data_IF_872744424630
#
_entry.id   IF_872744424630
#
_cell.length_a   1.000
_cell.length_b   1.000
_cell.length_c   1.000
_cell.angle_alpha   90.00
_cell.angle_beta   90.00
_cell.angle_gamma   90.00
#
_symmetry.space_group_name_H-M   'P 1'
#
loop_
_entity.id
_entity.type
_entity.pdbx_description
1 polymer ?
#
# COMPACT_ATOMS: atom_id res chain seq x y z
N UNK A 1 26.84 32.64 -20.03
CA UNK A 1 27.80 32.49 -18.33
C UNK A 1 26.57 32.40 -17.28
N UNK A 2 25.86 31.77 -16.61
CA UNK A 2 25.03 31.72 -15.52
C UNK A 2 23.49 31.48 -15.69
N UNK A 3 23.36 29.79 -15.46
CA UNK A 3 22.03 29.48 -15.77
C UNK A 3 22.21 28.54 -14.86
N UNK A 4 21.92 28.96 -12.86
CA UNK A 4 21.82 28.42 -12.44
C UNK A 4 20.19 27.94 -11.84
N UNK A 5 19.23 27.29 -12.99
CA UNK A 5 18.08 26.75 -12.60
C UNK A 5 17.53 26.12 -11.41
N UNK A 6 17.77 26.22 -10.30
CA UNK A 6 17.46 25.23 -9.32
C UNK A 6 16.03 24.33 -9.75
N UNK A 7 16.29 23.17 -10.07
CA UNK A 7 14.33 22.06 -9.98
C UNK A 7 14.02 22.15 -8.70
N UNK A 8 12.88 23.32 -9.30
CA UNK A 8 11.93 23.43 -8.53
C UNK A 8 11.16 22.05 -8.14
N UNK A 9 11.04 21.34 -7.19
CA UNK A 9 9.94 20.30 -6.66
C UNK A 9 8.82 21.22 -6.46
N UNK A 10 7.57 21.10 -6.53
CA UNK A 10 6.25 21.29 -6.48
C UNK A 10 6.08 20.85 -4.95
N UNK A 11 6.36 21.44 -3.75
CA UNK A 11 5.82 21.45 -2.87
C UNK A 11 4.31 22.16 -2.29
N UNK A 12 3.42 20.98 -2.32
CA UNK A 12 2.04 21.98 -2.61
C UNK A 12 1.08 21.66 -1.16
N UNK A 13 1.10 22.58 -0.36
CA UNK A 13 0.67 22.90 0.76
C UNK A 13 -0.63 22.43 0.53
N UNK A 14 -1.13 21.22 1.30
CA UNK A 14 -2.13 20.70 1.62
C UNK A 14 -3.18 21.41 2.78
N UNK A 15 -5.12 21.87 2.05
CA UNK A 15 -5.87 22.61 3.04
C UNK A 15 -5.98 22.09 4.27
N UNK A 16 -6.14 20.19 4.33
CA UNK A 16 -6.51 19.58 5.36
C UNK A 16 -5.76 19.00 6.41
N UNK A 17 -4.57 18.84 5.95
CA UNK A 17 -3.40 18.44 7.05
C UNK A 17 -1.95 19.26 6.88
N UNK A 18 -1.40 19.24 7.82
CA UNK A 18 -0.24 20.17 7.88
C UNK A 18 0.66 19.01 7.62
N UNK A 19 1.58 19.02 6.33
CA UNK A 19 2.44 18.01 5.91
C UNK A 19 2.94 18.37 3.71
N UNK A 20 4.07 17.97 3.83
CA UNK A 20 4.28 17.89 2.23
C UNK A 20 3.67 16.59 1.14
N UNK A 21 4.10 17.02 0.52
CA UNK A 21 3.61 16.27 -0.90
C UNK A 21 4.53 16.20 -1.61
N UNK A 22 5.33 15.14 -1.93
CA UNK A 22 6.11 14.80 -3.10
C UNK A 22 5.91 13.70 -4.08
N UNK A 23 6.31 14.18 -5.64
CA UNK A 23 5.30 13.83 -6.86
C UNK A 23 6.32 13.07 -7.52
N UNK A 24 6.57 11.88 -7.76
CA UNK A 24 7.65 11.20 -8.41
C UNK A 24 6.90 9.38 -9.08
N UNK A 25 7.54 9.44 -10.62
CA UNK A 25 7.39 8.41 -10.56
C UNK A 25 7.37 6.82 -10.31
N UNK A 26 6.57 6.65 -10.03
CA UNK A 26 6.07 5.06 -9.18
C UNK A 26 7.05 5.43 -7.19
N UNK A 27 5.97 4.85 -6.57
CA UNK A 27 6.35 4.66 -5.56
C UNK A 27 7.56 4.36 -5.03
N UNK A 28 8.65 5.11 -5.33
CA UNK A 28 10.05 4.68 -4.74
C UNK A 28 11.30 3.53 -5.11
N UNK A 29 10.24 2.62 -5.53
CA UNK A 29 10.86 1.01 -5.46
C UNK A 29 10.86 0.42 -6.85
N UNK A 30 11.28 1.01 -8.25
CA UNK A 30 11.16 0.36 -9.27
C UNK A 30 11.58 0.52 -10.55
N UNK A 31 12.99 1.80 -10.57
CA UNK A 31 13.47 2.63 -11.76
C UNK A 31 14.96 2.36 -12.03
N UNK A 32 15.22 1.52 -12.97
CA UNK A 32 16.41 0.59 -13.38
C UNK A 32 17.44 1.65 -13.59
N UNK A 33 18.14 1.89 -12.17
CA UNK A 33 19.95 2.34 -12.47
C UNK A 33 20.43 1.65 -11.80
N UNK A 34 21.42 1.65 -12.67
CA UNK A 34 22.91 1.23 -12.01
C UNK A 34 23.85 2.24 -10.91
N UNK A 35 23.79 1.73 -9.66
CA UNK A 35 24.14 2.68 -8.32
C UNK A 35 25.61 2.27 -8.34
N UNK A 36 26.63 2.95 -8.57
CA UNK A 36 27.93 3.09 -8.15
C UNK A 36 27.84 3.62 -6.22
N UNK A 37 29.05 3.42 -5.74
CA UNK A 37 29.32 2.92 -4.50
C UNK A 37 29.89 4.53 -4.24
N UNK A 38 29.14 5.41 -4.06
CA UNK A 38 29.54 7.13 -3.18
C UNK A 38 29.41 6.89 -1.92
N UNK A 39 30.51 7.15 -1.11
CA UNK A 39 30.82 7.13 0.75
C UNK A 39 29.51 7.98 0.95
N UNK A 40 28.61 8.52 0.78
CA UNK A 40 27.97 9.22 1.56
C UNK A 40 26.35 8.91 1.81
N UNK A 41 26.12 7.78 1.48
CA UNK A 41 25.13 7.13 2.28
C UNK A 41 25.15 7.66 3.80
N UNK A 42 26.23 6.82 5.00
CA UNK A 42 26.31 6.65 6.35
C UNK A 42 26.06 7.90 6.46
N UNK A 43 25.95 9.32 6.69
CA UNK A 43 25.56 10.71 7.32
C UNK A 43 23.84 11.03 7.00
N UNK A 44 23.40 10.76 5.62
CA UNK A 44 22.07 11.51 5.62
C UNK A 44 21.16 10.42 6.59
N UNK A 45 21.41 9.59 6.79
CA UNK A 45 20.74 8.63 7.41
C UNK A 45 21.38 7.44 8.50
N UNK A 46 21.40 7.61 9.61
CA UNK A 46 22.52 7.04 10.73
C UNK A 46 21.95 5.36 10.19
N UNK A 47 22.31 4.90 9.47
CA UNK A 47 22.05 3.56 8.99
C UNK A 47 23.23 3.10 8.46
N UNK A 48 24.24 2.58 10.10
CA UNK A 48 25.14 1.66 9.57
C UNK A 48 24.68 0.42 9.22
N UNK A 49 25.32 -0.25 8.53
CA UNK A 49 24.92 -1.15 7.47
C UNK A 49 24.48 -2.37 8.43
N UNK A 50 22.94 -2.15 8.53
CA UNK A 50 22.62 -3.47 10.15
C UNK A 50 21.22 -3.13 9.08
N UNK A 51 21.53 -4.97 8.75
CA UNK A 51 20.03 -5.66 8.34
C UNK A 51 18.88 -5.11 9.08
N UNK A 52 18.49 -4.29 8.14
CA UNK A 52 17.09 -3.61 8.30
C UNK A 52 16.37 -4.84 7.76
N UNK A 53 14.81 -4.41 9.50
CA UNK A 53 13.62 -5.00 9.33
C UNK A 53 12.52 -4.27 8.96
N UNK A 54 11.49 -4.28 8.05
CA UNK A 54 10.23 -3.57 7.96
C UNK A 54 9.40 -4.60 8.17
N UNK A 55 8.68 -4.07 9.20
CA UNK A 55 7.38 -5.55 9.15
C UNK A 55 6.57 -4.83 8.15
N UNK A 56 6.17 -5.59 7.73
CA UNK A 56 5.14 -5.36 5.87
C UNK A 56 3.87 -6.67 6.31
N UNK A 57 2.42 -5.56 6.47
CA UNK A 57 1.54 -6.05 6.26
C UNK A 57 1.14 -6.73 4.56
N UNK A 58 1.39 -7.91 4.70
CA UNK A 58 2.21 -8.93 3.17
C UNK A 58 1.12 -8.54 2.12
N UNK A 59 1.58 -7.93 1.36
CA UNK A 59 0.69 -7.66 -0.21
C UNK A 59 1.69 -7.69 -1.09
N UNK A 60 1.04 -8.44 -2.44
CA UNK A 60 1.91 -8.81 -3.56
C UNK A 60 2.99 -7.70 -3.83
N UNK A 61 4.04 -8.40 -4.53
CA UNK A 61 5.05 -7.70 -4.86
C UNK A 61 6.16 -6.66 -4.10
N UNK A 62 5.92 -6.25 -2.97
CA UNK A 62 6.52 -5.68 -2.30
C UNK A 62 7.75 -6.25 -1.72
N UNK A 63 8.61 -7.76 -2.21
CA UNK A 63 9.59 -8.45 -1.90
C UNK A 63 10.30 -7.82 -2.78
N UNK A 64 10.51 -7.60 -3.85
CA UNK A 64 11.14 -6.95 -5.18
C UNK A 64 11.47 -5.58 -4.73
N UNK A 65 10.19 -4.45 -4.48
CA UNK A 65 10.27 -3.38 -4.81
C UNK A 65 10.99 -3.05 -3.38
N UNK A 66 10.51 -3.44 -2.23
CA UNK A 66 10.95 -2.93 -1.05
C UNK A 66 12.95 -3.80 -0.50
N UNK A 67 13.38 -5.12 -1.03
CA UNK A 67 14.44 -5.46 -0.34
C UNK A 67 15.50 -5.42 -1.67
N UNK A 68 14.99 -5.51 -2.62
CA UNK A 68 16.17 -5.04 -4.11
C UNK A 68 16.96 -4.70 -4.21
N UNK A 69 16.85 -3.36 -3.85
CA UNK A 69 17.91 -1.99 -3.82
C UNK A 69 18.08 -1.76 -2.86
N UNK A 70 17.28 -1.54 -1.65
CA UNK A 70 17.60 -1.08 -0.24
C UNK A 70 18.10 -1.71 1.12
N UNK A 71 18.44 -3.63 0.84
CA UNK A 71 19.05 -4.31 1.30
C UNK A 71 17.96 -4.21 2.83
N UNK A 72 16.53 -4.10 2.75
CA UNK A 72 15.88 -3.90 3.88
C UNK A 72 15.64 -5.68 3.72
N UNK A 73 14.71 -6.04 4.79
CA UNK A 73 14.03 -7.27 4.86
C UNK A 73 12.48 -7.41 5.14
N UNK A 74 12.02 -8.02 4.64
CA UNK A 74 10.61 -8.10 5.22
C UNK A 74 10.30 -9.10 6.47
N UNK A 75 9.57 -8.57 7.27
CA UNK A 75 8.85 -9.38 8.22
C UNK A 75 7.99 -9.38 8.07
N UNK A 76 7.04 -11.00 7.74
CA UNK A 76 5.19 -10.68 7.34
C UNK A 76 4.79 -10.58 8.36
N UNK A 77 3.65 -9.71 8.75
CA UNK A 77 2.41 -9.76 9.70
C UNK A 77 1.31 -10.69 9.06
N UNK A 78 1.00 -12.04 9.85
CA UNK A 78 -0.14 -13.03 9.37
C UNK A 78 -0.77 -12.54 9.57
N UNK A 79 -1.91 -12.76 8.94
CA UNK A 79 -3.50 -12.68 9.03
C UNK A 79 -4.47 -13.94 8.51
N UNK A 80 -5.18 -14.35 8.88
CA UNK A 80 -6.25 -15.64 8.64
C UNK A 80 -7.40 -15.71 8.42
N UNK A 81 -8.07 -16.46 7.65
CA UNK A 81 -9.41 -16.60 6.93
C UNK A 81 -10.31 -16.13 8.44
N UNK A 82 -9.99 -16.82 9.29
CA UNK A 82 -10.70 -16.78 10.34
C UNK A 82 -11.20 -15.00 11.49
N UNK A 83 -10.54 -14.43 10.90
CA UNK A 83 -11.31 -13.20 11.26
C UNK A 83 -11.65 -12.26 10.29
N UNK A 84 -11.41 -12.64 8.54
CA UNK A 84 -11.41 -12.04 7.61
C UNK A 84 -9.97 -11.16 7.22
N UNK A 85 -8.84 -11.71 7.81
CA UNK A 85 -7.75 -11.23 7.46
C UNK A 85 -7.27 -10.26 8.16
N UNK A 86 -8.25 -9.56 8.71
CA UNK A 86 -7.71 -8.67 9.64
C UNK A 86 -6.81 -8.44 10.40
N UNK A 87 -6.08 -7.42 10.51
CA UNK A 87 -4.78 -7.30 11.42
C UNK A 87 -5.23 -7.38 13.00
N UNK A 88 -4.17 -8.16 13.83
CA UNK A 88 -4.82 -7.90 15.07
C UNK A 88 -3.18 -7.62 15.73
N UNK A 89 -3.34 -6.96 16.86
CA UNK A 89 -2.36 -6.75 18.17
C UNK A 89 -1.43 -7.83 17.87
N UNK A 90 -2.03 -9.07 18.57
CA UNK A 90 -1.51 -10.41 18.33
C UNK A 90 0.20 -10.88 17.52
N UNK A 91 -0.67 -10.39 16.25
CA UNK A 91 -0.07 -10.61 15.28
C UNK A 91 1.30 -9.87 15.27
N UNK A 92 1.04 -8.28 14.94
CA UNK A 92 1.70 -7.11 15.11
C UNK A 92 3.06 -7.86 16.42
N UNK A 93 2.50 -7.87 17.42
CA UNK A 93 3.45 -8.33 18.73
C UNK A 93 4.46 -9.81 18.48
N UNK A 94 3.81 -10.73 17.80
CA UNK A 94 4.55 -11.97 16.87
C UNK A 94 5.47 -11.52 16.22
N UNK A 95 5.11 -10.87 15.16
CA UNK A 95 6.08 -10.41 14.10
C UNK A 95 6.75 -9.75 14.05
N UNK A 96 7.02 -8.42 15.57
CA UNK A 96 7.89 -7.72 15.92
C UNK A 96 9.10 -8.64 16.50
N UNK A 97 8.76 -9.85 17.66
CA UNK A 97 9.00 -10.49 18.17
C UNK A 97 10.32 -11.52 17.64
N UNK A 98 9.61 -12.04 16.59
CA UNK A 98 10.31 -12.87 15.47
C UNK A 98 11.67 -11.92 14.51
N UNK A 99 11.02 -10.47 13.86
CA UNK A 99 12.15 -9.88 13.99
C UNK A 99 13.16 -9.39 15.30
N UNK A 100 12.85 -9.64 15.82
CA UNK A 100 14.06 -9.19 17.10
C UNK A 100 14.77 -10.51 17.21
N UNK A 101 14.32 -11.99 17.27
CA UNK A 101 14.84 -13.35 17.49
C UNK A 101 15.80 -13.29 16.27
N UNK A 102 15.70 -12.57 15.08
CA UNK A 102 16.35 -12.73 13.87
C UNK A 102 17.60 -11.63 13.66
N UNK A 103 17.84 -11.13 14.82
CA UNK A 103 18.39 -10.06 15.30
C UNK A 103 18.64 -8.80 14.02
N UNK A 104 17.14 -8.61 13.67
CA UNK A 104 16.54 -7.44 12.61
C UNK A 104 16.29 -6.43 13.55
N UNK A 105 16.37 -4.95 13.53
CA UNK A 105 16.28 -3.79 13.58
C UNK A 105 15.00 -3.91 12.88
N UNK A 106 13.61 -3.41 13.32
CA UNK A 106 12.46 -3.11 13.04
C UNK A 106 12.17 -1.29 12.71
N UNK A 107 12.04 -0.73 11.59
CA UNK A 107 12.13 0.44 11.28
C UNK A 107 10.67 0.91 11.37
N UNK A 108 9.84 0.15 10.83
CA UNK A 108 8.27 0.42 10.75
C UNK A 108 7.62 -0.79 10.28
N UNK A 109 6.23 -0.33 9.93
CA UNK A 109 4.88 -1.32 9.60
C UNK A 109 4.56 -0.46 8.46
N UNK A 110 4.61 -1.14 7.54
CA UNK A 110 3.73 -0.69 5.86
C UNK A 110 2.25 -2.01 5.86
N UNK A 111 1.41 -0.77 5.54
CA UNK A 111 0.05 -1.47 5.39
C UNK A 111 -0.62 -1.05 3.88
N UNK A 112 -1.39 -1.49 3.35
CA UNK A 112 -1.90 -1.46 2.78
C UNK A 112 -3.93 -1.22 2.62
N UNK A 113 -3.92 -0.23 2.58
CA UNK A 113 -5.89 0.30 2.72
C UNK A 113 -6.16 1.40 1.97
N UNK A 114 -7.02 1.07 1.22
CA UNK A 114 -7.68 -0.57 0.86
C UNK A 114 -6.50 -1.50 0.35
N UNK A 115 -7.17 -2.74 1.17
CA UNK A 115 -6.00 -3.68 0.90
C UNK A 115 -5.99 -4.48 -0.75
N UNK A 116 -4.87 -4.67 -1.21
CA UNK A 116 -4.45 -5.49 -1.87
C UNK A 116 -3.43 -6.87 -1.52
N UNK A 117 -4.28 -8.28 -1.40
CA UNK A 117 -5.55 -8.46 -2.63
C UNK A 117 -6.70 -9.06 -1.88
N UNK A 118 -6.63 -7.56 -0.48
CA UNK A 118 -8.28 -8.37 0.03
C UNK A 118 -9.14 -7.85 -0.89
N UNK A 119 -9.71 -6.15 -0.83
CA UNK A 119 -10.21 -5.88 -1.39
C UNK A 119 -10.89 -4.97 -0.50
N UNK A 120 -11.08 -5.13 0.92
CA UNK A 120 -11.30 -4.63 1.85
C UNK A 120 -10.62 -3.01 2.51
N UNK A 121 -11.49 -2.38 2.93
CA UNK A 121 -10.84 -1.49 3.71
C UNK A 121 -10.46 -1.89 5.18
N UNK A 122 -9.62 -0.82 6.02
CA UNK A 122 -9.22 -1.04 7.11
C UNK A 122 -10.27 -0.61 8.41
N UNK A 123 -10.90 -1.14 9.37
CA UNK A 123 -11.87 -0.12 10.24
C UNK A 123 -11.05 0.53 10.58
N UNK A 124 -11.47 1.76 10.89
CA UNK A 124 -10.54 3.01 11.89
C UNK A 124 -10.37 2.13 13.46
N UNK A 125 -10.76 1.18 14.12
CA UNK A 125 -9.75 0.89 15.01
C UNK A 125 -9.18 0.47 14.84
N UNK A 126 -8.95 -0.58 13.61
CA UNK A 126 -7.63 -1.13 13.44
C UNK A 126 -6.34 -0.49 12.93
N UNK A 127 -6.90 0.44 12.25
CA UNK A 127 -5.97 2.01 11.81
C UNK A 127 -5.44 2.49 13.70
N UNK A 128 -6.20 2.82 14.47
CA UNK A 128 -6.09 2.58 15.69
C UNK A 128 -4.97 2.43 16.37
N UNK A 129 -5.23 0.92 16.26
CA UNK A 129 -4.54 -0.04 17.23
C UNK A 129 -3.17 0.21 16.23
N UNK A 130 -3.02 0.05 15.07
CA UNK A 130 -1.43 0.16 14.18
C UNK A 130 -0.98 1.95 14.46
N UNK A 131 -1.54 2.77 14.88
CA UNK A 131 -0.80 3.84 15.25
C UNK A 131 -0.76 4.25 16.79
N UNK A 132 -1.14 3.31 17.62
CA UNK A 132 -0.72 2.64 18.95
C UNK A 132 -0.06 2.17 18.93
N UNK A 133 0.35 0.93 18.42
CA UNK A 133 1.65 -0.32 18.21
C UNK A 133 2.68 0.86 17.22
N UNK A 134 2.71 1.66 16.55
CA UNK A 134 4.02 2.44 16.14
C UNK A 134 4.23 3.31 16.45
N UNK A 135 3.89 4.22 17.47
CA UNK A 135 3.80 5.44 18.68
C UNK A 135 4.93 4.11 20.00
N UNK A 136 3.91 3.52 20.65
CA UNK A 136 4.90 2.50 21.80
C UNK A 136 5.97 1.48 21.62
N UNK A 137 6.17 1.30 20.13
CA UNK A 137 7.53 1.19 19.61
C UNK A 137 8.34 2.22 19.16
N UNK A 138 7.90 3.44 19.25
CA UNK A 138 8.85 4.21 18.42
C UNK A 138 9.24 3.85 16.99
N UNK A 139 8.53 3.41 16.29
CA UNK A 139 8.74 3.08 14.71
C UNK A 139 8.07 3.67 13.89
N UNK A 140 8.22 4.05 12.41
CA UNK A 140 7.02 4.73 11.15
C UNK A 140 6.32 3.35 10.82
N UNK A 141 5.25 4.24 10.26
CA UNK A 141 3.73 3.69 9.50
C UNK A 141 3.79 4.38 8.08
N UNK A 142 3.94 3.23 7.54
CA UNK A 142 3.49 3.79 5.63
C UNK A 142 2.34 2.90 5.76
N UNK A 143 1.27 4.01 5.57
CA UNK A 143 -0.15 3.86 4.47
C UNK A 143 0.12 3.97 2.86
N UNK A 144 0.29 2.84 2.85
CA UNK A 144 -0.35 2.43 0.97
C UNK A 144 -2.04 2.61 0.39
N UNK A 145 -2.09 3.86 0.42
CA UNK A 145 -3.55 4.36 -0.04
C UNK A 145 -4.16 4.23 -1.40
N UNK A 146 -3.20 3.21 -1.98
CA UNK A 146 -3.38 3.79 -3.56
C UNK A 146 -4.81 3.41 -4.24
N UNK A 147 -5.59 2.39 -3.60
CA UNK A 147 -6.88 2.18 -3.75
C UNK A 147 -8.07 3.08 -2.80
N UNK A 148 -7.43 3.98 -2.24
CA UNK A 148 -8.26 5.35 -1.81
C UNK A 148 -9.59 5.43 -2.63
N UNK A 149 -9.28 5.77 -3.97
CA UNK A 149 -10.39 6.24 -4.62
C UNK A 149 -10.85 4.84 -5.10
N UNK A 150 -11.35 4.06 -4.91
CA UNK A 150 -11.99 2.48 -5.15
C UNK A 150 -12.93 2.10 -4.22
N UNK A 151 -12.62 2.63 -3.33
CA UNK A 151 -14.18 2.36 -1.90
C UNK A 151 -15.52 2.44 -2.55
N UNK A 152 -16.24 1.63 -2.48
CA UNK A 152 -17.85 2.14 -3.04
C UNK A 152 -18.71 1.32 -2.38
N UNK A 153 -18.56 0.52 -1.02
CA UNK A 153 -19.22 0.67 -0.01
C UNK A 153 -18.96 0.76 1.31
N UNK A 154 -19.95 0.95 2.34
CA UNK A 154 -19.95 0.95 3.73
C UNK A 154 -18.99 -0.22 3.68
N UNK A 155 -18.41 -0.49 5.26
CA UNK A 155 -17.69 1.26 5.61
C UNK A 155 -16.90 1.26 5.02
N UNK A 156 -16.71 2.79 4.76
CA UNK A 156 -16.18 3.73 4.34
C UNK A 156 -14.71 3.95 4.26
N UNK A 157 -14.08 4.22 3.52
CA UNK A 157 -12.49 4.37 3.36
C UNK A 157 -12.41 5.44 4.71
N UNK A 158 -11.22 5.14 5.60
CA UNK A 158 -10.41 6.22 6.39
C UNK A 158 -9.05 5.88 5.94
N UNK A 159 -8.49 7.10 5.63
CA UNK A 159 -7.11 7.62 6.04
C UNK A 159 -6.48 7.15 7.32
N UNK A 160 -5.38 7.19 7.39
CA UNK A 160 -4.30 7.33 8.15
C UNK A 160 -4.09 8.24 8.74
N UNK A 161 -4.17 9.58 7.78
CA UNK A 161 -4.07 10.91 8.22
C UNK A 161 -5.18 11.25 9.39
N UNK A 162 -6.72 10.90 9.04
CA UNK A 162 -7.72 11.70 9.66
C UNK A 162 -7.81 10.57 11.52
N UNK A 163 -6.73 9.72 11.35
CA UNK A 163 -6.48 8.85 12.75
C UNK A 163 -5.49 9.76 13.13
N UNK A 164 -4.70 10.15 12.90
CA UNK A 164 -3.31 11.23 13.16
C UNK A 164 -4.29 12.40 13.57
N UNK A 165 -4.41 13.08 12.75
CA UNK A 165 -5.57 14.42 12.96
C UNK A 165 -6.43 14.43 14.11
N UNK A 166 -7.15 13.41 14.36
CA UNK A 166 -7.92 13.37 15.77
C UNK A 166 -7.02 12.96 16.92
N UNK A 167 -5.96 12.74 17.05
CA UNK A 167 -4.94 12.35 18.51
C UNK A 167 -4.44 13.59 18.38
N UNK A 168 -4.03 14.27 17.17
CA UNK A 168 -3.34 15.83 17.47
C UNK A 168 -4.03 16.71 17.89
N UNK A 169 -5.80 16.25 17.71
CA UNK A 169 -7.00 17.65 18.12
C UNK A 169 -6.66 17.24 19.50
N UNK A 170 -6.57 15.75 20.23
CA UNK A 170 -6.66 15.38 21.39
C UNK A 170 -5.27 15.50 22.07
N UNK A 171 -4.88 16.74 21.59
CA UNK A 171 -2.93 16.67 22.57
C UNK A 171 -2.36 15.91 23.10
N UNK A 172 -2.42 14.35 22.55
CA UNK A 172 -2.02 13.29 23.02
C UNK A 172 -0.60 13.07 22.02
N UNK A 173 -0.69 13.93 21.24
CA UNK A 173 0.84 13.57 19.87
C UNK A 173 1.53 15.38 20.18
N UNK A 174 1.48 15.72 21.38
CA UNK A 174 1.94 17.27 21.90
C UNK A 174 3.10 17.85 21.34
N UNK A 175 3.95 16.53 21.33
CA UNK A 175 5.48 16.64 20.63
C UNK A 175 5.38 16.50 19.44
N UNK A 176 4.62 16.50 18.58
CA UNK A 176 4.49 16.34 17.01
C UNK A 176 5.01 14.86 16.15
N UNK A 177 5.40 13.89 17.06
CA UNK A 177 6.93 12.54 16.96
C UNK A 177 5.82 11.91 16.36
N UNK A 178 4.67 11.58 16.51
CA UNK A 178 3.82 10.74 15.86
C UNK A 178 3.64 11.19 14.18
N UNK A 179 2.97 12.52 14.11
CA UNK A 179 2.76 12.83 13.05
C UNK A 179 3.68 12.63 11.88
N UNK A 180 5.44 12.81 12.59
CA UNK A 180 6.49 12.50 11.78
C UNK A 180 6.79 10.82 11.45
N UNK A 181 5.76 10.45 11.81
CA UNK A 181 6.30 9.05 11.52
C UNK A 181 5.56 8.14 11.03
N UNK A 182 4.43 9.02 10.78
CA UNK A 182 3.19 8.42 9.26
C UNK A 182 3.39 9.34 8.37
N UNK A 183 3.27 7.94 7.04
CA UNK A 183 3.65 8.48 5.37
C UNK A 183 2.88 7.51 5.18
N UNK A 184 1.85 8.78 3.99
CA UNK A 184 1.27 8.04 2.77
C UNK A 184 1.84 7.95 1.56
N UNK A 185 1.82 6.87 0.77
CA UNK A 185 1.59 6.71 -0.39
C UNK A 185 0.99 6.44 -0.95
N UNK A 186 0.73 6.92 -2.41
CA UNK A 186 -0.53 7.01 -3.52
C UNK A 186 0.31 6.71 -4.88
N UNK A 187 -0.92 6.80 -5.29
CA UNK A 187 -0.82 6.96 -6.71
C UNK A 187 -1.98 6.77 -8.00
N UNK A 188 -2.09 7.63 -8.93
CA UNK A 188 -3.15 7.68 -9.75
C UNK A 188 -3.38 6.71 -10.71
N UNK A 189 -2.29 5.55 -10.41
CA UNK A 189 -2.33 4.21 -11.30
C UNK A 189 -3.96 3.41 -10.97
N UNK A 190 -4.27 3.29 -10.05
CA UNK A 190 -5.60 2.83 -9.79
C UNK A 190 -6.92 3.02 -9.68
N UNK A 191 -7.37 4.01 -9.19
CA UNK A 191 -8.66 5.23 -8.93
C UNK A 191 -8.94 5.40 -10.68
N UNK A 192 -8.16 6.32 -10.95
CA UNK A 192 -8.13 6.87 -12.12
C UNK A 192 -7.69 6.50 -13.11
N UNK A 193 -7.05 4.78 -13.12
CA UNK A 193 -6.67 4.31 -14.24
C UNK A 193 -5.28 4.51 -14.72
N UNK A 194 -4.33 5.31 -14.62
CA UNK A 194 -3.54 5.68 -15.75
C UNK A 194 -2.28 5.20 -15.30
N UNK A 195 -2.08 3.68 -15.27
CA UNK A 195 -0.61 3.45 -14.47
C UNK A 195 0.61 3.58 -15.45
N UNK A 196 -0.04 3.90 -16.94
CA UNK A 196 0.83 4.60 -18.04
C UNK A 196 1.46 5.98 -17.53
N UNK A 197 0.70 6.74 -17.02
CA UNK A 197 1.40 8.10 -17.16
C UNK A 197 2.46 8.04 -15.80
N UNK A 198 2.49 7.08 -15.23
CA UNK A 198 3.73 6.74 -13.91
C UNK A 198 3.44 7.94 -12.87
N UNK A 199 2.39 8.02 -12.35
CA UNK A 199 2.64 9.04 -11.43
C UNK A 199 2.14 8.61 -9.90
N UNK A 200 2.80 8.78 -8.88
CA UNK A 200 2.63 8.35 -7.49
C UNK A 200 3.36 9.25 -6.91
N UNK A 201 2.55 9.66 -4.92
CA UNK A 201 3.33 10.59 -4.11
C UNK A 201 3.50 9.69 -3.50
N UNK A 202 3.88 10.33 -2.35
CA UNK A 202 4.83 10.45 -0.68
C UNK A 202 4.00 11.47 0.05
N UNK A 203 3.22 11.55 1.04
CA UNK A 203 3.06 12.48 1.62
C UNK A 203 3.46 12.14 2.72
N UNK A 204 4.18 12.94 3.62
CA UNK A 204 5.07 12.77 4.89
C UNK A 204 5.24 14.54 5.79
N UNK A 205 4.18 14.60 6.94
CA UNK A 205 5.10 15.81 7.73
C UNK A 205 6.17 16.12 8.40
N UNK A 206 7.09 14.91 8.50
CA UNK A 206 8.33 14.80 8.46
C UNK A 206 9.53 15.08 7.75
N UNK A 207 10.01 16.71 7.85
CA UNK A 207 10.59 17.65 6.76
C UNK A 207 11.99 16.45 5.94
N UNK A 208 12.50 16.33 6.96
CA UNK A 208 13.55 14.87 6.62
C UNK A 208 13.19 14.33 5.69
N UNK A 209 12.66 13.06 6.06
CA UNK A 209 11.80 12.67 5.43
C UNK A 209 11.23 12.85 3.46
N UNK A 210 10.94 14.00 3.48
CA UNK A 210 10.43 14.92 2.31
C UNK A 210 11.40 15.29 1.69
N UNK A 211 12.25 15.87 2.60
CA UNK A 211 14.01 16.58 1.82
C UNK A 211 14.65 15.22 1.28
N UNK A 212 14.73 14.50 1.64
CA UNK A 212 15.25 13.19 1.04
C UNK A 212 14.33 12.41 0.35
N UNK A 213 13.36 12.23 0.12
CA UNK A 213 12.53 11.72 -1.23
C UNK A 213 12.77 12.71 -2.37
N UNK A 214 12.30 13.87 -2.04
CA UNK A 214 12.48 14.74 -3.10
C UNK A 214 13.98 15.42 -3.95
N UNK A 215 14.90 14.99 -3.34
CA UNK A 215 16.35 14.35 -3.70
C UNK A 215 16.71 13.12 -4.86
N UNK A 216 15.78 12.35 -4.19
CA UNK A 216 15.51 11.15 -4.83
C UNK A 216 14.69 10.98 -5.62
N UNK A 217 13.53 11.83 -6.05
CA UNK A 217 12.36 11.54 -7.00
C UNK A 217 13.60 12.05 -8.49
N UNK A 218 14.36 12.53 -7.96
CA UNK A 218 15.57 12.99 -9.58
C UNK A 218 15.38 11.53 -10.51
N UNK A 219 15.58 10.88 -9.96
CA UNK A 219 15.55 9.21 -10.30
C UNK A 219 14.40 8.81 -11.24
N UNK A 220 13.49 9.73 -11.15
CA UNK A 220 11.75 9.38 -11.36
C UNK A 220 11.35 10.70 -11.30
N UNK A 221 11.51 11.36 -12.04
CA UNK A 221 10.28 12.54 -11.85
C UNK A 221 8.78 12.57 -13.27
N UNK A 222 8.17 12.70 -12.13
CA UNK A 222 6.88 12.65 -13.68
C UNK A 222 6.69 13.43 -14.68
N UNK A 223 6.51 13.00 -15.56
CA UNK A 223 6.95 14.05 -16.86
C UNK A 223 6.27 15.40 -16.36
N UNK A 224 6.67 16.39 -17.10
CA UNK A 224 6.50 17.44 -17.07
C UNK A 224 4.99 17.80 -17.62
N UNK A 225 4.80 17.47 -18.97
CA UNK A 225 3.62 17.21 -19.46
C UNK A 225 2.59 17.14 -18.85
N UNK A 226 2.93 15.27 -18.78
CA UNK A 226 1.93 14.67 -17.33
C UNK A 226 1.54 15.58 -16.14
N UNK A 227 2.13 16.04 -15.71
CA UNK A 227 2.19 17.26 -14.21
C UNK A 227 1.07 17.77 -14.96
N UNK A 228 1.22 18.99 -16.18
CA UNK A 228 0.21 19.98 -16.61
C UNK A 228 -1.12 19.27 -17.34
N UNK A 229 -1.06 18.14 -17.87
CA UNK A 229 -2.20 17.97 -18.12
C UNK A 229 -2.88 17.14 -17.02
N UNK A 230 -2.02 16.62 -15.61
CA UNK A 230 -3.01 16.24 -15.10
C UNK A 230 -4.04 17.55 -13.52
N UNK A 231 -2.88 18.21 -13.79
CA UNK A 231 -3.21 19.89 -13.17
C UNK A 231 -4.48 20.18 -13.59
N UNK A 232 -4.58 20.51 -14.76
CA UNK A 232 -5.72 20.94 -15.26
C UNK A 232 -7.06 19.97 -15.14
N UNK A 233 -6.97 18.74 -15.49
CA UNK A 233 -7.58 18.08 -15.09
C UNK A 233 -8.13 17.53 -13.79
N UNK A 234 -7.27 17.64 -13.27
CA UNK A 234 -7.45 17.26 -11.30
C UNK A 234 -8.38 18.83 -10.57
N UNK A 235 -7.59 20.08 -11.35
CA UNK A 235 -8.00 21.48 -11.41
C UNK A 235 -9.65 21.51 -11.49
N UNK A 236 -10.23 21.02 -12.24
CA UNK A 236 -11.47 20.81 -12.55
C UNK A 236 -12.75 19.96 -11.73
N UNK A 237 -12.90 20.70 -10.49
CA UNK A 237 -13.79 20.08 -9.58
C UNK A 237 -15.35 19.67 -10.35
N UNK A 238 -15.70 19.65 -10.76
CA UNK A 238 -16.72 19.01 -11.65
C UNK A 238 -16.62 18.11 -12.35
N UNK A 239 -15.78 17.91 -13.18
CA UNK A 239 -15.22 16.41 -13.61
C UNK A 239 -14.50 15.42 -12.35
N UNK A 240 -13.56 16.31 -11.50
CA UNK A 240 -13.69 15.36 -10.46
C UNK A 240 -14.27 14.53 -9.47
N UNK A 241 -15.71 15.53 -9.02
CA UNK A 241 -17.03 15.19 -8.45
C UNK A 241 -17.54 14.11 -9.05
N UNK A 242 -17.66 14.04 -10.46
CA UNK A 242 -18.71 13.05 -11.20
C UNK A 242 -17.44 11.87 -11.69
N UNK A 243 -16.48 11.85 -11.63
CA UNK A 243 -15.60 10.35 -12.17
C UNK A 243 -15.34 10.13 -11.22
N UNK A 244 -15.72 10.51 -9.81
CA UNK A 244 -15.53 9.64 -8.45
C UNK A 244 -16.62 8.95 -8.25
N UNK A 245 -17.47 9.52 -8.47
CA UNK A 245 -19.24 9.09 -8.27
C UNK A 245 -19.35 7.60 -9.20
N UNK A 246 -19.09 8.11 -10.67
CA UNK A 246 -18.98 7.00 -11.68
C UNK A 246 -18.21 6.43 -11.71
N UNK A 247 -16.90 6.28 -10.97
CA UNK A 247 -16.12 5.31 -10.96
C UNK A 247 -16.71 4.45 -9.55
N UNK A 248 -16.96 4.69 -8.64
CA UNK A 248 -16.97 4.06 -7.21
C UNK A 248 -18.75 3.37 -8.07
N UNK A 249 -19.18 3.59 -8.99
CA UNK A 249 -21.01 3.36 -9.22
C UNK A 249 -20.53 1.98 -9.79
N UNK A 250 -19.69 2.16 -11.35
CA UNK A 250 -19.36 1.23 -11.89
C UNK A 250 -18.22 -0.16 -11.49
N UNK A 251 -17.51 0.48 -10.41
CA UNK A 251 -17.07 -0.92 -9.42
C UNK A 251 -17.53 -1.66 -8.97
N UNK A 252 -18.45 -0.73 -8.11
CA UNK A 252 -19.71 -1.66 -7.20
C UNK A 252 -20.13 -2.48 -8.52
N UNK A 253 -20.82 -1.89 -9.20
CA UNK A 253 -21.79 -3.12 -10.58
C UNK A 253 -20.89 -3.98 -10.49
N UNK A 254 -19.77 -3.57 -11.19
CA UNK A 254 -18.48 -4.65 -11.78
C UNK A 254 -18.18 -5.35 -10.54
N UNK A 255 -18.37 -5.72 -9.41
CA UNK A 255 -17.49 -6.23 -8.47
C UNK A 255 -19.18 -7.15 -7.84
N UNK A 256 -20.08 -6.37 -7.63
CA UNK A 256 -21.08 -7.23 -7.42
C UNK A 256 -21.42 -8.36 -8.34
N UNK A 257 -21.30 -8.23 -9.66
CA UNK A 257 -21.49 -8.68 -11.07
C UNK A 257 -20.59 -10.45 -10.74
N UNK A 258 -19.44 -10.18 -10.25
CA UNK A 258 -18.42 -10.81 -10.37
C UNK A 258 -18.59 -12.34 -8.79
N UNK A 259 -19.55 -11.29 -7.53
CA UNK A 259 -19.13 -12.26 -6.74
C UNK A 259 -20.63 -12.71 -6.57
N UNK A 260 -21.70 -12.24 -7.17
CA UNK A 260 -23.00 -13.32 -7.65
C UNK A 260 -22.72 -14.27 -8.81
N UNK A 261 -22.00 -13.85 -9.74
CA UNK A 261 -21.55 -15.45 -10.35
C UNK A 261 -20.39 -15.97 -9.86
N UNK A 262 -19.53 -15.87 -9.16
CA UNK A 262 -18.78 -17.07 -8.24
C UNK A 262 -19.73 -17.55 -7.56
N UNK A 263 -20.93 -16.88 -6.45
CA UNK A 263 -21.62 -17.25 -5.39
C UNK A 263 -22.36 -18.63 -6.05
N UNK A 264 -22.85 -18.65 -7.49
CA UNK A 264 -23.24 -19.75 -7.57
C UNK A 264 -22.73 -20.98 -8.05
N UNK A 265 -21.23 -20.90 -8.19
CA UNK A 265 -20.44 -22.16 -8.42
C UNK A 265 -20.07 -22.76 -7.04
N UNK A 266 -20.57 -24.24 -6.64
CA UNK A 266 -20.37 -25.00 -5.36
C UNK A 266 -18.97 -24.75 -5.26
N UNK A 267 -18.50 -24.47 -3.77
CA UNK A 267 -17.01 -24.50 -3.81
C UNK A 267 -16.53 -23.48 -3.88
N UNK A 268 -16.98 -22.42 -4.15
CA UNK A 268 -16.40 -20.98 -4.10
C UNK A 268 -17.09 -20.06 -3.20
N UNK A 269 -16.49 -19.22 -2.73
CA UNK A 269 -17.24 -18.52 -1.48
C UNK A 269 -15.94 -16.97 -2.31
N UNK A 270 -16.38 -16.13 -2.13
CA UNK A 270 -15.59 -14.32 -2.13
C UNK A 270 -16.07 -13.56 -0.93
N UNK A 271 -14.51 -13.42 -0.15
CA UNK A 271 -14.60 -12.62 0.76
C UNK A 271 -15.21 -10.71 0.68
N UNK A 272 -16.12 -10.95 1.55
CA UNK A 272 -16.83 -9.34 1.57
C UNK A 272 -16.05 -8.25 0.80
N UNK A 273 -15.93 -7.79 -0.01
CA UNK A 273 -15.02 -6.38 -0.08
C UNK A 273 -15.71 -5.54 -0.32
N UNK A 274 -15.45 -4.23 -0.39
CA UNK A 274 -16.00 -2.69 -0.13
C UNK A 274 -15.05 -1.90 -1.13
N UNK A 275 -13.87 -2.44 -1.71
CA UNK A 275 -13.15 -1.44 -2.15
C UNK A 275 -11.92 -2.82 -3.28
N UNK A 276 -10.91 -1.52 -4.01
CA UNK A 276 -10.20 -2.06 -4.50
C UNK A 276 -10.83 -2.70 -6.15
N UNK A 277 -10.20 -3.57 -7.01
CA UNK A 277 -10.45 -3.64 -8.49
C UNK A 277 -10.47 -5.38 -8.43
N UNK A 278 -10.58 -5.71 -8.14
CA UNK A 278 -10.48 -7.45 -6.97
C UNK A 278 -11.56 -8.24 -6.20
N UNK A 279 -11.58 -9.40 -6.67
CA UNK A 279 -12.00 -10.35 -5.92
C UNK A 279 -11.27 -11.10 -4.90
N UNK A 280 -10.79 -11.54 -3.31
CA UNK A 280 -10.49 -12.32 -3.42
C UNK A 280 -11.94 -13.59 -2.73
N UNK A 281 -11.03 -14.34 -3.18
CA UNK A 281 -11.58 -15.59 -3.71
C UNK A 281 -11.75 -17.04 -2.70
N UNK A 282 -12.38 -17.37 -1.81
CA UNK A 282 -12.09 -19.26 -1.38
C UNK A 282 -12.32 -19.92 -2.39
N UNK A 283 -11.27 -20.87 -2.94
CA UNK A 283 -11.60 -22.09 -3.84
C UNK A 283 -11.39 -23.15 -2.94
N UNK A 284 -11.27 -23.29 -1.85
CA UNK A 284 -10.55 -24.23 -1.37
C UNK A 284 -11.74 -25.78 -1.40
N UNK A 285 -12.80 -25.22 -1.85
CA UNK A 285 -13.86 -26.41 -1.83
C UNK A 285 -13.43 -27.28 -3.51
N UNK A 286 -13.02 -26.41 -4.19
CA UNK A 286 -12.36 -27.02 -5.49
C UNK A 286 -11.35 -28.01 -5.43
N UNK A 287 -10.20 -27.90 -4.72
CA UNK A 287 -9.21 -28.30 -4.02
C UNK A 287 -9.16 -30.16 -3.84
N UNK A 288 -8.32 -30.68 -4.81
CA UNK A 288 -8.04 -32.37 -4.10
C UNK A 288 -7.46 -32.67 -2.91
N UNK A 289 -6.46 -31.54 -2.60
CA UNK A 289 -5.46 -32.09 -1.67
C UNK A 289 -5.66 -30.27 -0.73
N UNK A 290 -5.83 -30.22 0.59
CA UNK A 290 -5.72 -28.77 1.17
C UNK A 290 -3.79 -28.61 1.55
N UNK A 291 -3.36 -27.99 0.18
CA UNK A 291 -2.01 -27.80 0.33
C UNK A 291 -1.71 -27.02 -0.69
N UNK A 292 -0.54 -26.62 -0.38
CA UNK A 292 -0.49 -25.52 -1.21
C UNK A 292 0.37 -25.99 -2.72
N UNK A 293 0.48 -27.70 -3.06
CA UNK A 293 0.46 -28.29 -3.96
C UNK A 293 -0.50 -28.39 -5.06
N UNK A 294 -1.96 -28.60 -3.85
CA UNK A 294 -3.02 -28.30 -4.69
C UNK A 294 -3.32 -27.01 -4.87
N UNK A 295 -3.41 -26.11 -4.21
CA UNK A 295 -3.68 -24.88 -4.88
C UNK A 295 -3.54 -24.84 -6.38
N UNK A 296 -1.79 -25.28 -6.27
CA UNK A 296 -0.80 -24.66 -7.52
C UNK A 296 -1.43 -26.23 -8.99
N UNK A 297 -2.25 -26.88 -8.96
CA UNK A 297 -2.63 -27.78 -9.29
C UNK A 297 -4.06 -27.31 -9.70
N UNK A 298 -5.16 -26.80 -8.60
CA UNK A 298 -6.06 -26.29 -9.41
C UNK A 298 -6.22 -25.00 -10.53
N UNK A 299 -4.77 -23.93 -9.60
CA UNK A 299 -4.48 -22.93 -10.54
C UNK A 299 -3.97 -22.94 -11.72
N UNK A 300 -3.28 -24.54 -11.96
CA UNK A 300 -2.38 -24.93 -13.78
C UNK A 300 -3.81 -25.30 -14.69
N UNK A 301 -5.26 -25.96 -13.62
CA UNK A 301 -6.29 -26.07 -14.43
C UNK A 301 -7.24 -24.92 -14.60
N UNK A 302 -7.29 -24.20 -13.98
CA UNK A 302 -7.78 -22.69 -14.14
C UNK A 302 -7.27 -22.13 -15.46
N UNK A 303 -6.00 -21.86 -15.26
CA UNK A 303 -5.35 -21.10 -16.08
C UNK A 303 -4.78 -21.85 -18.04
N UNK A 304 -4.61 -23.73 -17.86
CA UNK A 304 -4.51 -24.72 -19.18
C UNK A 304 -6.14 -24.73 -19.56
N UNK A 305 -7.26 -25.06 -18.99
CA UNK A 305 -8.11 -25.39 -19.21
C UNK A 305 -8.80 -24.71 -19.36
N UNK A 306 -9.76 -23.72 -18.50
CA UNK A 306 -10.27 -22.71 -18.38
C UNK A 306 -9.95 -21.24 -18.92
N UNK A 307 -8.75 -21.43 -19.15
CA UNK A 307 -8.34 -20.21 -19.97
C UNK A 307 -8.17 -18.90 -18.83
N UNK A 308 -8.71 -19.05 -17.94
CA UNK A 308 -8.73 -17.55 -16.67
C UNK A 308 -7.40 -18.05 -16.34
N UNK A 309 -6.86 -16.64 -16.20
CA UNK A 309 -5.41 -16.18 -15.84
C UNK A 309 -5.56 -15.49 -13.93
N UNK A 310 -5.60 -16.26 -13.05
CA UNK A 310 -6.06 -15.43 -11.77
C UNK A 310 -4.47 -15.63 -10.49
N UNK A 311 -4.61 -15.12 -9.72
CA UNK A 311 -3.28 -14.92 -9.20
C UNK A 311 -3.54 -15.74 -7.77
N UNK A 312 -2.71 -16.77 -7.48
CA UNK A 312 -3.13 -17.79 -6.10
C UNK A 312 -2.22 -17.32 -5.15
N UNK A 313 -2.81 -18.04 -4.09
CA UNK A 313 -2.68 -16.85 -2.80
C UNK A 313 -1.28 -17.07 -2.31
N UNK A 314 -0.91 -17.75 -2.85
CA UNK A 314 0.82 -18.44 -2.48
C UNK A 314 1.61 -17.45 -2.52
N UNK A 315 1.23 -16.82 -4.07
CA UNK A 315 1.97 -15.96 -4.77
C UNK A 315 1.64 -14.26 -3.87
N UNK A 316 0.87 -13.96 -3.39
CA UNK A 316 0.37 -13.05 -1.85
C UNK A 316 0.78 -13.16 -0.65
N UNK A 317 1.76 -14.66 0.03
CA UNK A 317 2.37 -14.94 0.72
C UNK A 317 1.17 -15.59 2.22
N UNK A 318 0.42 -15.72 1.27
CA UNK A 318 -1.15 -16.23 2.30
C UNK A 318 -0.93 -17.68 3.18
N UNK A 319 -0.75 -17.39 4.16
CA UNK A 319 -0.42 -18.99 4.81
C UNK A 319 -1.35 -20.21 4.86
N UNK A 320 -3.01 -20.15 4.29
CA UNK A 320 -3.66 -20.49 4.35
C UNK A 320 -3.72 -21.10 2.64
N UNK A 321 -3.78 -22.19 1.95
CA UNK A 321 -4.14 -22.49 0.50
C UNK A 321 -5.34 -22.39 -0.25
N UNK A 322 -5.70 -22.13 -1.01
CA UNK A 322 -6.75 -22.01 -1.48
C UNK A 322 -7.53 -20.86 -1.85
N UNK A 323 -6.68 -19.69 -1.57
CA UNK A 323 -7.01 -18.69 -2.06
C UNK A 323 -6.88 -17.83 -3.32
N UNK A 324 -7.33 -17.37 -4.02
CA UNK A 324 -6.93 -16.26 -5.08
C UNK A 324 -7.57 -15.10 -5.29
N UNK A 325 -6.77 -14.59 -6.13
CA UNK A 325 -7.13 -12.97 -6.99
C UNK A 325 -7.86 -13.03 -7.84
N UNK A 326 -9.10 -12.65 -8.03
CA UNK A 326 -9.32 -12.70 -9.69
C UNK A 326 -9.83 -11.10 -9.72
#
# INVERSE_FOLDING_TARGET
>A
MGLADHGDAFLIPTPYYPGYVCVCVRCFFNSRCKWRPAADWRRAMHVTATYLGLLALVVYRFDRDLKWRTGAEIVPVHCTSGNGFRVTRAALDDAYRRAQKQRLRVKGVLITNPSNPLGTTSPRADLEMLVDFVAAKGIHLVSDEIYSGTAFAEPGFVSVLEVVAARVNAATDADGLLSERVHVVYSLSKDLGLPGFRVGAIYSSNAGVVSAATKMSSFGLVSSQTQHLLASLLGDRDFTRRYVAENTRRIKGRRDQLAEGLAAIRGIECLESNAGLFCWVNMRGLMRTPSFEGEMELWKKVVFEVGLNVSPGSSCHCREPGWFRV
#
